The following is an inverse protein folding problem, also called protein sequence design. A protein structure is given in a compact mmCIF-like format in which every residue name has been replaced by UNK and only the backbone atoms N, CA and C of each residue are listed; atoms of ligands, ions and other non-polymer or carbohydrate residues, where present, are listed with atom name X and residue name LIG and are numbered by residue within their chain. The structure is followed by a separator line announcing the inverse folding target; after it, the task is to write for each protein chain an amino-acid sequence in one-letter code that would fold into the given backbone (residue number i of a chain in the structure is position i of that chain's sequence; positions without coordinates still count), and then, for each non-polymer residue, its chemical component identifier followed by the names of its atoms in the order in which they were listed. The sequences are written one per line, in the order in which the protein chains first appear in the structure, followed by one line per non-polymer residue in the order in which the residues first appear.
data_IF_002931041414
#
_entry.id   IF_002931041414
#
_cell.length_a   1.000
_cell.length_b   1.000
_cell.length_c   1.000
_cell.angle_alpha   90.00
_cell.angle_beta   90.00
_cell.angle_gamma   90.00
#
_symmetry.space_group_name_H-M   'P 1'
#
loop_
_entity.id
_entity.type
_entity.pdbx_description
1 polymer ?
#
# COMPACT_ATOMS: atom_id res chain seq x y z
N UNK A 1 5.22 16.64 -7.22
CA UNK A 1 4.70 15.62 -7.80
C UNK A 1 3.29 14.80 -7.10
N UNK A 2 2.36 14.57 -7.31
CA UNK A 2 1.55 13.81 -6.46
C UNK A 2 1.15 12.90 -7.03
N UNK A 3 0.70 11.58 -6.65
CA UNK A 3 0.69 10.12 -6.72
C UNK A 3 -0.60 9.73 -6.82
N UNK A 4 -1.51 9.94 -5.69
CA UNK A 4 -2.54 9.73 -5.15
C UNK A 4 -3.47 11.03 -4.35
N UNK A 5 -4.32 11.63 -4.70
CA UNK A 5 -5.44 12.38 -4.06
C UNK A 5 -6.04 12.40 -3.91
N UNK A 6 -7.06 10.84 -3.79
CA UNK A 6 -8.45 10.48 -3.16
C UNK A 6 -8.16 10.56 -2.56
N UNK A 7 -9.88 10.84 -1.59
CA UNK A 7 -10.11 10.01 -0.43
C UNK A 7 -9.27 9.88 0.79
N UNK A 8 -8.23 11.33 1.27
CA UNK A 8 -7.04 11.42 2.05
C UNK A 8 -6.14 10.26 2.54
N UNK A 9 -5.43 10.11 1.06
CA UNK A 9 -4.40 8.72 1.05
C UNK A 9 -3.25 9.21 1.77
N UNK A 10 -1.73 8.33 2.66
CA UNK A 10 -0.86 8.31 2.73
C UNK A 10 -0.38 8.08 4.15
N UNK A 11 -1.68 7.94 4.78
CA UNK A 11 -1.33 8.19 6.19
C UNK A 11 -0.47 6.25 6.45
N UNK A 12 -0.08 6.10 7.25
CA UNK A 12 0.85 4.65 7.99
C UNK A 12 0.99 3.89 6.60
N UNK A 13 1.69 5.35 6.02
CA UNK A 13 2.54 4.40 4.33
C UNK A 13 4.01 3.99 4.72
N UNK A 14 4.41 2.64 3.60
CA UNK A 14 5.87 1.99 4.10
C UNK A 14 6.10 2.56 2.82
N UNK A 15 7.68 2.01 3.06
CA UNK A 15 8.21 2.01 1.73
C UNK A 15 9.06 0.83 1.53
N UNK A 16 9.65 0.33 0.26
CA UNK A 16 10.11 -0.31 -0.06
C UNK A 16 11.03 -0.17 -1.74
N UNK A 17 12.38 -0.50 -1.66
CA UNK A 17 13.27 -0.06 -2.67
C UNK A 17 13.77 -1.64 -3.60
N UNK A 18 13.29 -2.04 -5.28
CA UNK A 18 13.11 -3.55 -5.32
C UNK A 18 15.19 -3.12 -5.74
N UNK A 19 15.56 -4.98 -6.35
CA UNK A 19 17.02 -4.59 -6.37
C UNK A 19 17.09 -4.28 -7.88
N UNK A 20 15.77 -3.77 -8.97
CA UNK A 20 16.05 -2.94 -10.00
C UNK A 20 15.90 -1.20 -9.74
N UNK A 21 15.70 -0.94 -8.18
CA UNK A 21 15.88 0.59 -7.98
C UNK A 21 14.42 1.29 -8.28
N UNK A 22 13.21 -0.03 -8.53
CA UNK A 22 12.17 0.95 -8.34
C UNK A 22 11.62 1.26 -6.76
N UNK A 23 10.70 1.77 -6.88
CA UNK A 23 10.54 2.25 -5.52
C UNK A 23 8.28 1.74 -5.56
N UNK A 24 8.50 1.26 -4.15
CA UNK A 24 7.23 0.98 -4.41
C UNK A 24 6.79 1.27 -2.80
N UNK A 25 5.38 1.96 -2.57
CA UNK A 25 4.90 2.25 -1.51
C UNK A 25 3.43 1.70 -0.74
N UNK A 26 3.16 0.87 -0.04
CA UNK A 26 1.65 0.99 0.71
C UNK A 26 1.69 1.87 1.44
N UNK A 27 0.08 1.84 1.25
CA UNK A 27 -0.41 3.14 2.30
C UNK A 27 -1.79 2.83 2.55
N UNK A 28 -2.44 3.68 3.85
CA UNK A 28 -3.52 3.68 4.25
C UNK A 28 -4.59 4.68 3.63
N UNK A 29 -5.90 4.86 3.18
CA UNK A 29 -6.49 6.09 3.04
C UNK A 29 -8.02 5.84 3.57
N UNK A 30 -8.07 7.01 4.54
CA UNK A 30 -8.46 7.25 5.70
C UNK A 30 -10.31 7.21 5.78
N UNK A 31 -10.16 7.98 4.32
CA UNK A 31 -11.82 8.09 4.09
C UNK A 31 -12.17 6.61 4.11
N UNK A 32 -11.63 5.66 3.08
CA UNK A 32 -12.10 4.76 2.52
C UNK A 32 -11.87 3.21 3.32
N UNK A 33 -11.16 3.16 4.50
CA UNK A 33 -10.38 2.51 4.81
C UNK A 33 -9.38 1.18 3.77
N UNK A 34 -9.23 1.78 3.46
CA UNK A 34 -8.63 0.88 2.22
C UNK A 34 -6.69 0.48 2.06
N UNK A 35 -6.23 -0.43 2.06
CA UNK A 35 -5.02 -0.21 1.38
C UNK A 35 -4.47 0.20 -0.40
N UNK A 36 -4.12 0.89 -0.29
CA UNK A 36 -3.32 1.31 -1.58
C UNK A 36 -1.93 1.18 -1.88
N UNK A 37 -1.57 0.42 -2.86
CA UNK A 37 0.14 0.38 -3.41
C UNK A 37 0.41 1.19 -4.55
N UNK A 38 0.96 1.74 -4.38
CA UNK A 38 2.13 2.86 -5.55
C UNK A 38 2.90 2.15 -5.92
N UNK A 39 3.49 2.10 -7.36
CA UNK A 39 5.08 1.87 -7.77
C UNK A 39 5.58 2.60 -9.03
N UNK A 40 6.14 2.87 -9.42
CA UNK A 40 7.33 3.48 -10.15
C UNK A 40 7.70 2.63 -11.80
N UNK A 41 6.70 2.52 -12.52
CA UNK A 41 6.98 1.80 -13.75
C UNK A 41 8.08 2.30 -14.69
N UNK A 42 9.04 3.00 -14.23
CA UNK A 42 9.86 3.89 -14.98
C UNK A 42 9.57 4.93 -15.80
N UNK A 43 8.14 5.19 -16.03
CA UNK A 43 7.99 6.11 -16.50
C UNK A 43 6.53 6.62 -15.90
N UNK A 44 5.71 6.13 -15.09
CA UNK A 44 4.94 6.55 -14.45
C UNK A 44 4.35 6.12 -13.16
N UNK A 45 3.81 6.65 -12.58
CA UNK A 45 3.23 5.90 -10.65
C UNK A 45 2.06 5.39 -11.24
N UNK A 46 1.93 3.60 -11.18
CA UNK A 46 0.61 3.12 -10.97
C UNK A 46 0.39 3.32 -9.31
N UNK A 47 -1.38 3.39 -9.06
CA UNK A 47 -1.88 3.28 -7.67
C UNK A 47 -2.85 1.92 -8.06
N UNK A 48 -3.16 1.39 -6.80
CA UNK A 48 -4.11 0.10 -6.87
C UNK A 48 -4.41 -0.28 -5.52
N UNK A 49 -5.81 -0.12 -6.04
CA UNK A 49 -6.42 -0.40 -4.00
C UNK A 49 -6.07 -1.80 -4.17
N UNK A 50 -4.95 -2.52 -3.11
CA UNK A 50 -5.62 -3.61 -2.96
C UNK A 50 -6.19 -4.38 -2.18
N UNK A 51 -6.65 -3.28 -0.88
CA UNK A 51 -7.35 -4.22 0.27
C UNK A 51 -8.63 -2.61 -0.07
N UNK A 52 -9.80 -3.11 0.48
CA UNK A 52 -10.96 -2.19 0.28
C UNK A 52 -11.77 -2.39 1.81
N UNK A 53 -11.91 -1.19 2.49
CA UNK A 53 -12.78 -0.73 3.54
C UNK A 53 -12.48 -1.89 4.72
N UNK A 54 -11.14 -2.13 4.76
CA UNK A 54 -10.75 -3.52 5.93
C UNK A 54 -10.00 -2.80 6.60
N UNK A 55 -8.83 -1.86 6.38
CA UNK A 55 -7.85 -1.53 6.67
C UNK A 55 -7.91 -0.97 8.17
N UNK A 56 -7.44 -1.09 9.15
CA UNK A 56 -7.82 -0.35 10.79
C UNK A 56 -6.34 0.53 10.45
N UNK A 57 -5.60 0.92 9.59
CA UNK A 57 -4.48 2.04 9.48
C UNK A 57 -3.28 1.69 8.97
N UNK A 58 -2.67 0.70 9.55
CA UNK A 58 -1.14 0.34 9.78
C UNK A 58 -1.30 -0.43 8.57
N UNK A 59 -0.01 0.11 7.78
CA UNK A 59 0.70 -1.02 6.78
C UNK A 59 2.32 -0.90 6.61
N UNK A 60 2.83 -2.29 6.14
CA UNK A 60 4.26 -2.22 5.88
C UNK A 60 4.16 -3.55 4.56
N UNK A 61 5.15 -2.99 3.75
CA UNK A 61 5.94 -3.56 2.50
C UNK A 61 7.22 -4.24 2.44
N UNK A 62 7.03 -5.05 2.05
CA UNK A 62 8.77 -6.00 1.93
C UNK A 62 8.54 -6.55 0.57
N UNK A 63 9.32 -6.88 -0.36
CA UNK A 63 9.46 -7.79 -1.54
C UNK A 63 10.51 -8.82 -1.63
N UNK A 64 10.06 -10.35 -1.88
CA UNK A 64 10.46 -11.60 -2.66
C UNK A 64 10.61 -11.56 -3.75
N UNK A 65 9.47 -12.44 -4.27
CA UNK A 65 9.81 -12.25 -5.40
C UNK A 65 8.60 -11.85 -6.08
N UNK A 66 7.59 -10.96 -4.96
CA UNK A 66 6.73 -10.17 -5.11
C UNK A 66 6.09 -8.91 -4.06
N UNK A 67 6.01 -8.07 -4.41
CA UNK A 67 5.14 -7.34 -3.27
C UNK A 67 4.04 -7.85 -2.13
N UNK A 68 4.53 -8.02 -1.11
CA UNK A 68 3.78 -8.22 0.12
C UNK A 68 3.80 -7.56 1.45
N UNK A 69 2.38 -7.34 1.19
CA UNK A 69 2.01 -5.94 2.38
C UNK A 69 0.85 -6.42 3.68
N UNK A 70 1.57 -6.35 4.50
CA UNK A 70 1.12 -6.46 5.86
C UNK A 70 0.12 -5.32 6.27
N UNK A 71 -0.91 -5.48 7.47
CA UNK A 71 -1.85 -4.62 7.26
C UNK A 71 -2.58 -5.34 8.61
N UNK A 72 -3.03 -4.44 9.28
CA UNK A 72 -4.42 -4.38 10.50
C UNK A 72 -5.26 -4.13 9.89
N UNK A 73 -6.27 -5.41 9.57
CA UNK A 73 -7.36 -5.58 9.70
C UNK A 73 -8.21 -5.45 10.30
N UNK A 74 -8.95 -4.61 10.41
CA UNK A 74 -10.01 -4.15 11.33
C UNK A 74 -11.17 -4.58 10.99
N UNK A 75 -11.48 -5.30 10.44
CA UNK A 75 -12.96 -6.06 10.11
C UNK A 75 -12.53 -7.20 11.64
N UNK A 76 -11.45 -7.65 11.13
CA UNK A 76 -10.97 -9.00 12.27
C UNK A 76 -10.38 -8.86 13.30
N UNK A 77 -10.18 -7.90 13.42
CA UNK A 77 -8.65 -7.85 14.63
C UNK A 77 -7.55 -7.88 14.37
N UNK A 78 -7.37 -9.02 13.40
CA UNK A 78 -6.16 -9.30 13.23
C UNK A 78 -5.41 -8.91 12.10
N UNK A 79 -3.73 -8.85 12.12
CA UNK A 79 -2.90 -9.30 11.33
C UNK A 79 -2.85 -9.96 9.95
N UNK A 80 -2.63 -8.98 9.09
CA UNK A 80 -3.14 -10.25 7.43
C UNK A 80 -2.32 -9.52 6.62
N UNK A 81 -1.47 -10.48 5.53
CA UNK A 81 -0.72 -9.89 4.57
C UNK A 81 -1.55 -10.20 3.25
N UNK A 82 -1.39 -9.34 1.92
CA UNK A 82 -2.09 -9.55 0.70
C UNK A 82 -0.87 -9.89 -0.36
N UNK A 83 -0.77 -10.50 -0.97
CA UNK A 83 0.78 -10.34 -1.85
C UNK A 83 0.05 -9.86 -3.61
N UNK A 84 1.27 -9.10 -4.42
CA UNK A 84 0.31 -8.70 -5.79
C UNK A 84 1.15 -9.07 -6.59
#
# INVERSE_FOLDING_TARGET
MVIDKNDDPGRFNSIFVDSSGNVHVSYFVEKTGEIRYAFYDGKAWKVETVIKGRAGGWSSIMFKDKPIIFFYDGSSNSLRLVSK
#
